data_IF_725285493722
#
_entry.id   IF_725285493722
#
_cell.length_a   1.000
_cell.length_b   1.000
_cell.length_c   1.000
_cell.angle_alpha   90.00
_cell.angle_beta   90.00
_cell.angle_gamma   90.00
#
_symmetry.space_group_name_H-M   'P 1'
#
loop_
_entity.id
_entity.type
_entity.pdbx_description
1 polymer ?
#
# COMPACT_ATOMS: atom_id res chain seq x y z
N UNK A 1 -17.54 27.58 11.12
CA UNK A 1 -16.75 28.10 10.30
C UNK A 1 -15.28 27.71 10.48
N UNK A 2 -14.85 27.21 9.70
CA UNK A 2 -13.19 27.29 9.39
C UNK A 2 -12.52 28.30 8.73
N UNK A 3 -11.96 29.46 9.30
CA UNK A 3 -11.95 30.83 8.98
C UNK A 3 -10.10 31.04 8.42
N UNK A 4 -9.72 29.77 8.17
CA UNK A 4 -8.48 29.46 8.05
C UNK A 4 -8.58 28.49 6.73
N UNK A 5 -7.79 29.00 5.41
CA UNK A 5 -7.56 27.64 4.81
C UNK A 5 -6.68 26.60 5.58
N UNK A 6 -6.71 25.50 5.86
CA UNK A 6 -5.86 24.82 6.64
C UNK A 6 -4.95 24.85 5.51
N UNK A 7 -3.31 25.06 5.52
CA UNK A 7 -2.53 25.11 4.52
C UNK A 7 -1.78 23.51 4.55
N UNK A 8 -2.47 22.64 4.67
CA UNK A 8 -2.58 21.41 4.03
C UNK A 8 -1.88 21.10 2.92
N UNK A 9 -2.51 21.61 1.90
CA UNK A 9 -1.87 21.76 0.40
C UNK A 9 -0.23 22.55 0.42
N UNK A 10 0.74 21.22 -0.24
CA UNK A 10 1.80 21.72 -0.15
C UNK A 10 2.90 21.43 1.06
N UNK A 11 1.83 20.64 2.31
CA UNK A 11 3.31 20.13 3.21
C UNK A 11 3.59 18.46 2.48
N UNK A 12 4.72 18.06 3.53
CA UNK A 12 5.39 16.68 3.05
C UNK A 12 4.33 15.70 3.42
N UNK A 13 3.77 16.00 4.32
CA UNK A 13 2.61 14.71 5.37
C UNK A 13 1.63 14.53 4.07
N UNK A 14 1.03 15.48 3.85
CA UNK A 14 -0.47 15.92 2.60
C UNK A 14 0.26 15.19 1.68
N UNK A 15 1.58 15.18 1.24
CA UNK A 15 1.92 14.17 -0.36
C UNK A 15 1.88 13.25 -0.24
N UNK A 16 2.53 12.46 1.14
CA UNK A 16 2.90 11.27 1.37
C UNK A 16 1.07 10.47 1.88
N UNK A 17 0.57 11.32 2.00
CA UNK A 17 -0.86 10.60 2.18
C UNK A 17 -2.00 10.46 1.12
N UNK A 18 -1.61 11.57 0.13
CA UNK A 18 -1.70 11.45 -1.27
C UNK A 18 -1.48 10.34 -1.71
N UNK A 19 -0.09 10.04 -1.97
CA UNK A 19 0.75 9.20 -2.60
C UNK A 19 0.38 7.81 -1.86
N UNK A 20 0.46 7.96 -0.53
CA UNK A 20 -0.34 6.17 0.05
C UNK A 20 -1.97 5.91 -0.44
N UNK A 21 -2.83 7.44 -0.90
CA UNK A 21 -4.05 6.98 -0.99
C UNK A 21 -4.27 6.59 -2.79
N UNK A 22 -3.31 7.03 -3.56
CA UNK A 22 -3.21 6.57 -5.14
C UNK A 22 -2.88 5.34 -5.30
N UNK A 23 -1.97 4.62 -4.19
CA UNK A 23 -0.90 3.30 -4.34
C UNK A 23 -1.83 2.35 -3.65
N UNK A 24 -2.54 2.93 -2.55
CA UNK A 24 -3.56 1.73 -1.83
C UNK A 24 -3.70 0.49 -2.23
N UNK A 25 -4.75 1.25 -3.16
CA UNK A 25 -5.78 -0.05 -3.70
C UNK A 25 -4.67 -1.22 -4.98
N UNK A 26 -3.72 -0.59 -5.28
CA UNK A 26 -2.78 -1.45 -6.12
C UNK A 26 -2.32 -2.80 -5.51
N UNK A 27 -2.27 -2.50 -4.26
CA UNK A 27 -1.32 -3.01 -2.61
C UNK A 27 -2.32 -4.01 -2.56
N UNK A 28 -3.63 -3.63 -2.20
CA UNK A 28 -4.65 -4.13 -1.43
C UNK A 28 -5.31 -5.61 -2.94
N UNK A 29 -5.49 -5.30 -3.99
CA UNK A 29 -5.58 -6.14 -5.03
C UNK A 29 -5.15 -7.78 -4.79
N UNK A 30 -3.82 -8.01 -4.98
CA UNK A 30 -3.02 -8.69 -4.77
C UNK A 30 -3.23 -9.33 -3.27
N UNK A 31 -3.11 -8.83 -2.43
CA UNK A 31 -2.97 -9.03 -1.26
C UNK A 31 -4.42 -9.81 -0.57
N UNK A 32 -5.53 -9.21 -1.55
CA UNK A 32 -6.82 -9.85 -1.12
C UNK A 32 -7.07 -11.29 -2.05
N UNK A 33 -6.28 -11.58 -2.91
CA UNK A 33 -6.54 -12.52 -4.02
C UNK A 33 -5.46 -13.87 -3.45
N UNK A 34 -4.73 -13.60 -2.56
CA UNK A 34 -3.80 -14.10 -1.75
C UNK A 34 -4.31 -14.70 -0.31
N UNK A 35 -5.00 -13.56 0.71
CA UNK A 35 -6.16 -13.89 1.88
C UNK A 35 -7.34 -15.09 1.33
N UNK A 36 -7.56 -14.63 0.01
CA UNK A 36 -8.88 -15.63 -0.45
C UNK A 36 -8.84 -16.86 -0.47
N UNK A 37 -7.42 -17.22 -0.84
CA UNK A 37 -6.59 -18.86 -1.18
C UNK A 37 -6.18 -18.94 0.32
N UNK A 38 -6.29 -18.85 1.30
CA UNK A 38 -6.16 -19.37 2.49
C UNK A 38 -7.29 -20.26 2.76
N UNK A 39 -6.58 -21.74 3.08
CA UNK A 39 -7.94 -22.70 3.43
C UNK A 39 -8.43 -22.28 4.97
N UNK A 40 -9.65 -22.32 4.95
CA UNK A 40 -10.36 -22.82 5.98
C UNK A 40 -10.28 -24.00 7.15
N UNK A 41 -10.12 -24.92 6.34
CA UNK A 41 -9.22 -26.55 7.37
C UNK A 41 -7.83 -26.41 7.83
N UNK A 42 -6.90 -25.15 7.59
CA UNK A 42 -5.39 -25.30 7.42
C UNK A 42 -5.49 -24.42 8.96
N UNK A 43 -6.84 -23.32 9.22
CA UNK A 43 -6.66 -22.30 10.23
C UNK A 43 -7.86 -23.16 11.17
N UNK A 44 -8.25 -24.34 11.63
CA UNK A 44 -9.21 -24.83 12.00
C UNK A 44 -8.36 -25.76 13.00
N UNK A 45 -7.65 -26.37 11.86
CA UNK A 45 -6.39 -27.85 12.44
C UNK A 45 -5.27 -26.50 13.22
N UNK A 46 -5.00 -25.62 13.12
CA UNK A 46 -4.27 -24.94 13.47
C UNK A 46 -4.88 -24.33 15.28
N UNK A 47 -6.09 -24.27 15.30
CA UNK A 47 -7.36 -23.97 16.02
C UNK A 47 -7.29 -25.17 17.33
N UNK A 48 -7.42 -26.63 16.37
CA UNK A 48 -7.36 -27.56 17.09
C UNK A 48 -5.75 -28.24 18.00
N UNK A 49 -4.86 -27.67 17.43
CA UNK A 49 -3.93 -28.07 18.26
C UNK A 49 -3.13 -27.32 19.13
N UNK A 50 -4.28 -26.07 19.40
CA UNK A 50 -4.34 -25.02 20.40
C UNK A 50 -3.32 -23.88 20.10
N UNK A 51 -3.04 -23.53 18.88
CA UNK A 51 -2.10 -22.50 18.70
C UNK A 51 -3.01 -20.92 19.02
N UNK A 52 -2.01 -20.17 19.57
CA UNK A 52 -3.11 -19.05 19.85
C UNK A 52 -3.49 -18.43 18.53
N UNK A 53 -3.98 -17.29 18.35
CA UNK A 53 -4.36 -16.41 16.95
C UNK A 53 -2.96 -15.51 16.70
N UNK A 54 -2.26 -15.52 17.47
CA UNK A 54 -1.01 -14.29 17.21
C UNK A 54 0.20 -15.27 16.84
N UNK A 55 0.07 -16.46 17.19
CA UNK A 55 0.89 -17.62 16.67
C UNK A 55 0.63 -18.45 14.98
N UNK A 56 -0.90 -18.34 15.03
CA UNK A 56 -1.55 -18.59 13.77
C UNK A 56 -1.48 -17.56 12.79
N UNK A 57 -1.22 -16.04 12.91
CA UNK A 57 -1.48 -14.95 12.52
C UNK A 57 0.26 -15.24 11.80
N UNK A 58 1.33 -15.05 12.78
CA UNK A 58 2.57 -15.24 12.44
C UNK A 58 3.02 -16.52 11.68
N UNK A 59 2.60 -17.85 11.63
CA UNK A 59 3.39 -19.29 11.51
C UNK A 59 2.67 -19.44 10.40
N UNK A 60 1.52 -18.66 10.39
CA UNK A 60 0.50 -19.27 8.70
C UNK A 60 0.07 -18.68 8.29
N UNK A 61 -0.51 -17.72 8.48
CA UNK A 61 -1.01 -16.23 7.79
C UNK A 61 0.16 -15.32 6.96
N UNK A 62 0.94 -14.90 7.50
CA UNK A 62 1.83 -14.77 7.06
C UNK A 62 2.59 -14.87 6.05
N UNK A 63 3.14 -16.37 6.59
CA UNK A 63 4.00 -16.77 5.42
C UNK A 63 2.96 -17.22 3.92
N UNK A 64 1.81 -18.01 4.78
CA UNK A 64 1.02 -18.44 3.16
C UNK A 64 0.46 -17.37 2.17
N UNK A 65 0.40 -15.67 2.83
CA UNK A 65 0.16 -14.84 2.53
C UNK A 65 1.50 -13.63 1.55
N UNK A 66 2.53 -14.02 1.83
CA UNK A 66 3.57 -13.02 1.12
C UNK A 66 4.01 -13.59 -0.29
N UNK A 67 3.61 -14.93 -0.88
CA UNK A 67 3.20 -14.60 -2.49
C UNK A 67 2.64 -13.50 -2.95
N UNK A 68 1.43 -13.10 -1.85
CA UNK A 68 0.59 -11.82 -2.63
C UNK A 68 1.37 -10.73 -1.69
N UNK A 69 2.01 -10.65 -0.80
CA UNK A 69 2.98 -9.15 -0.07
C UNK A 69 3.67 -9.11 -1.65
N UNK A 70 4.53 -10.38 -2.13
CA UNK A 70 5.58 -9.68 -2.80
C UNK A 70 4.80 -9.27 -4.53
N UNK A 71 3.62 -9.72 -4.93
CA UNK A 71 3.02 -9.62 -5.57
C UNK A 71 2.19 -8.12 -6.00
N UNK A 72 1.76 -7.62 -4.65
CA UNK A 72 1.24 -6.42 -4.11
C UNK A 72 2.34 -5.55 -4.76
N UNK A 73 3.82 -5.59 -3.44
CA UNK A 73 4.97 -4.63 -4.13
C UNK A 73 5.57 -4.90 -5.37
N UNK A 74 5.15 -5.23 -6.40
CA UNK A 74 5.71 -5.61 -7.87
C UNK A 74 4.60 -4.90 -8.64
N UNK A 75 3.97 -4.73 -8.17
CA UNK A 75 1.99 -4.27 -8.47
C UNK A 75 2.00 -2.60 -8.14
N UNK A 76 2.55 -2.19 -7.15
CA UNK A 76 2.67 -1.06 -6.62
C UNK A 76 3.89 -0.39 -7.12
N UNK A 77 5.12 -1.23 -8.00
CA UNK A 77 6.10 -0.12 -8.30
C UNK A 77 6.01 0.44 -9.30
N UNK A 78 4.92 -0.40 -10.56
CA UNK A 78 4.44 0.50 -11.71
C UNK A 78 4.56 1.92 -11.42
N UNK A 79 2.97 2.00 -10.72
CA UNK A 79 3.01 3.42 -10.52
C UNK A 79 3.82 4.22 -9.77
N UNK A 80 4.32 3.62 -9.11
CA UNK A 80 5.20 4.66 -7.71
C UNK A 80 6.24 5.40 -9.26
N UNK A 81 6.73 4.66 -9.52
CA UNK A 81 7.71 4.91 -11.10
C UNK A 81 7.59 5.79 -11.16
N UNK A 82 5.80 5.71 -11.91
CA UNK A 82 5.71 6.72 -13.22
C UNK A 82 5.06 8.22 -12.47
N UNK A 83 4.93 7.95 -10.83
CA UNK A 83 4.61 9.18 -10.48
C UNK A 83 6.06 9.86 -9.79
N UNK A 84 6.54 9.29 -9.43
CA UNK A 84 8.48 9.78 -9.01
C UNK A 84 8.96 9.93 -10.04
N UNK A 85 8.79 9.99 -11.46
CA UNK A 85 9.44 10.38 -12.75
C UNK A 85 8.64 11.67 -12.99
N UNK A 86 7.65 11.36 -12.83
CA UNK A 86 6.08 12.77 -12.61
C UNK A 86 6.75 13.81 -11.92
N UNK A 87 6.89 13.85 -11.01
CA UNK A 87 7.27 14.65 -9.72
C UNK A 87 8.43 15.61 -10.13
N UNK A 88 9.94 14.32 -10.52
CA UNK A 88 11.00 14.76 -10.89
C UNK A 88 10.71 15.65 -12.15
N UNK A 89 9.94 15.08 -13.06
CA UNK A 89 9.91 15.78 -14.09
C UNK A 89 9.17 17.29 -14.14
N UNK A 90 8.18 17.21 -13.49
CA UNK A 90 7.06 18.59 -13.28
C UNK A 90 8.23 19.80 -12.83
N UNK A 91 8.65 19.44 -11.66
CA UNK A 91 9.92 20.35 -10.80
C UNK A 91 10.98 20.52 -12.04
N UNK A 92 10.82 20.36 -13.35
CA UNK A 92 11.50 21.40 -14.05
C UNK A 92 10.41 22.27 -15.35
N UNK A 93 9.47 22.17 -15.13
CA UNK A 93 8.11 23.08 -15.80
C UNK A 93 8.01 24.28 -14.94
N UNK A 94 8.18 24.80 -14.03
CA UNK A 94 8.27 25.86 -14.06
C UNK A 94 9.76 27.03 -13.51
N UNK A 95 9.93 26.94 -14.97
CA UNK A 95 10.95 28.38 -15.10
C UNK A 95 9.70 28.93 -16.08
N UNK A 96 9.79 30.21 -15.69
CA UNK A 96 8.73 31.59 -16.63
C UNK A 96 9.41 31.61 -17.80
N UNK A 97 8.86 31.68 -18.68
CA UNK A 97 9.24 31.52 -20.14
C UNK A 97 9.27 33.51 -19.76
N UNK A 98 10.67 33.44 -19.94
CA UNK A 98 11.05 35.02 -19.19
C UNK A 98 11.17 36.20 -20.78
N UNK A 99 10.11 36.16 -21.54
CA UNK A 99 10.27 37.29 -22.60
C UNK A 99 9.24 38.35 -22.08
#
# INVERSE_FOLDING_TARGET
>A
MIDTPIRIMFTPSAVIIGLVYILLPFMVMPLYSSIEKLDKPLLEAARDLGASKMQTFIRIIIPLTMPGIVAGCLLVMLPAMGLFLRLRFNGWREKPADW
#
